data_IF_478460847320
#
_entry.id   IF_478460847320
#
_cell.length_a   1.000
_cell.length_b   1.000
_cell.length_c   1.000
_cell.angle_alpha   90.00
_cell.angle_beta   90.00
_cell.angle_gamma   90.00
#
_symmetry.space_group_name_H-M   'P 1'
#
loop_
_entity.id
_entity.type
_entity.pdbx_description
1 polymer ?
#
# COMPACT_ATOMS: atom_id res chain seq x y z
N UNK A 1 16.54 -1.88 -8.91
CA UNK A 1 16.24 -1.03 -8.02
C UNK A 1 15.08 -0.98 -7.05
N UNK A 2 14.80 -1.78 -6.23
CA UNK A 2 13.73 -2.13 -5.52
C UNK A 2 13.52 -0.67 -3.99
N UNK A 3 12.67 0.57 -4.83
CA UNK A 3 12.23 1.31 -3.83
C UNK A 3 11.65 0.57 -2.49
N UNK A 4 12.39 0.52 -1.54
CA UNK A 4 12.00 0.11 0.05
C UNK A 4 11.56 1.07 0.40
N UNK A 5 10.29 1.56 0.24
CA UNK A 5 9.63 2.55 1.21
C UNK A 5 10.14 2.09 2.36
N UNK A 6 10.48 2.93 3.04
CA UNK A 6 11.11 2.18 4.69
C UNK A 6 10.24 3.13 5.29
N UNK A 7 9.37 2.13 6.01
CA UNK A 7 8.11 2.17 7.32
C UNK A 7 8.64 3.51 8.21
N UNK A 8 7.91 4.48 8.10
CA UNK A 8 8.21 5.48 9.41
C UNK A 8 6.80 6.64 9.00
N UNK A 9 5.93 6.15 8.61
CA UNK A 9 4.48 6.91 8.72
C UNK A 9 3.44 6.03 8.09
N UNK A 10 2.52 5.17 9.22
CA UNK A 10 1.54 4.57 8.83
C UNK A 10 0.96 4.95 7.83
N UNK A 11 1.04 3.83 6.51
CA UNK A 11 -0.02 4.16 4.72
C UNK A 11 -1.09 4.41 5.78
N UNK A 12 -1.49 6.32 5.15
CA UNK A 12 -2.56 6.20 5.90
C UNK A 12 -3.40 6.29 4.75
N UNK A 13 -4.80 5.63 4.83
CA UNK A 13 -5.72 6.36 3.78
C UNK A 13 -6.22 7.49 2.73
N UNK A 14 -5.96 7.37 1.63
CA UNK A 14 -6.55 8.42 1.05
C UNK A 14 -5.37 9.25 0.69
N UNK A 15 -4.47 8.86 1.00
CA UNK A 15 -2.64 9.56 0.73
C UNK A 15 -2.44 9.69 -0.52
N UNK A 16 -1.93 10.92 -1.29
CA UNK A 16 -1.15 10.94 -2.52
C UNK A 16 0.38 10.61 -2.80
N UNK A 17 0.37 9.74 -3.44
CA UNK A 17 2.08 9.91 -4.20
C UNK A 17 1.85 10.03 -4.90
N UNK A 18 2.71 11.19 -5.29
CA UNK A 18 3.06 12.19 -6.04
C UNK A 18 4.07 11.64 -7.66
N UNK A 19 3.80 11.23 -8.65
CA UNK A 19 4.40 10.49 -10.17
C UNK A 19 5.42 9.30 -9.62
N UNK A 20 4.80 8.38 -8.44
CA UNK A 20 4.89 7.37 -8.16
C UNK A 20 4.19 6.31 -8.82
N UNK A 21 3.93 6.04 -10.05
CA UNK A 21 3.23 5.14 -11.08
C UNK A 21 4.46 4.69 -11.66
N UNK A 22 4.85 3.22 -11.75
CA UNK A 22 5.88 2.85 -12.26
C UNK A 22 5.49 2.52 -13.81
N UNK A 23 4.03 2.87 -14.25
CA UNK A 23 3.64 2.76 -15.88
C UNK A 23 3.74 4.22 -16.24
N UNK A 24 2.65 5.07 -16.22
CA UNK A 24 2.56 6.22 -16.63
C UNK A 24 3.08 7.36 -15.42
N UNK A 25 4.05 7.41 -14.67
CA UNK A 25 4.62 8.25 -13.86
C UNK A 25 3.16 9.04 -12.84
N UNK A 26 2.09 8.45 -13.18
CA UNK A 26 0.54 9.66 -12.53
C UNK A 26 0.80 9.25 -11.13
N UNK A 27 0.34 10.24 -10.51
CA UNK A 27 -0.19 9.92 -9.23
C UNK A 27 -1.07 8.83 -8.60
N UNK A 28 -0.63 8.40 -7.87
CA UNK A 28 -1.04 7.50 -7.03
C UNK A 28 -1.80 7.75 -5.39
N UNK A 29 -2.75 6.76 -5.35
CA UNK A 29 -3.61 6.92 -3.92
C UNK A 29 -3.53 5.74 -3.20
N UNK A 30 -3.34 5.82 -1.76
CA UNK A 30 -3.23 5.05 -0.90
C UNK A 30 -4.84 4.38 -0.41
N UNK A 31 -5.72 3.48 -1.03
CA UNK A 31 -6.87 3.06 -1.15
C UNK A 31 -6.78 1.78 -0.03
N UNK A 32 -8.08 1.31 0.81
CA UNK A 32 -8.15 0.13 1.76
C UNK A 32 -9.39 -0.75 1.24
N UNK A 33 -9.27 -1.92 1.09
CA UNK A 33 -10.34 -2.60 1.10
C UNK A 33 -10.43 -3.51 2.24
N UNK A 34 -11.23 -5.02 1.80
CA UNK A 34 -11.17 -5.85 2.54
C UNK A 34 -10.17 -6.55 3.05
N UNK A 35 -8.77 -6.80 2.04
CA UNK A 35 -8.07 -7.39 1.97
C UNK A 35 -6.73 -6.86 3.07
N UNK A 36 -6.99 -5.20 2.52
CA UNK A 36 -5.91 -4.55 3.42
C UNK A 36 -6.00 -2.99 2.43
N UNK A 37 -4.63 -2.46 2.77
CA UNK A 37 -4.45 -1.50 1.53
C UNK A 37 -3.85 -2.01 0.27
N UNK A 38 -4.12 -1.29 -0.56
CA UNK A 38 -3.69 -0.58 -1.87
C UNK A 38 -3.12 0.37 -2.64
N UNK A 39 -2.27 0.90 -3.29
CA UNK A 39 -1.73 1.75 -4.08
C UNK A 39 -2.65 1.77 -5.53
N UNK A 40 -3.15 2.51 -5.96
CA UNK A 40 -3.59 2.49 -7.36
C UNK A 40 -3.64 4.01 -7.82
N UNK A 41 -3.08 3.78 -9.41
CA UNK A 41 -2.89 5.34 -9.99
C UNK A 41 -4.33 5.73 -10.60
N UNK A 42 -4.60 6.90 -9.94
CA UNK A 42 -5.27 8.11 -10.64
C UNK A 42 -5.51 7.84 -12.31
N UNK A 43 -4.49 7.79 -13.38
CA UNK A 43 -3.93 8.42 -14.47
C UNK A 43 -4.24 6.70 -15.48
N UNK A 44 -3.93 5.60 -14.80
CA UNK A 44 -4.02 4.73 -15.53
C UNK A 44 -4.44 3.55 -15.07
N UNK A 45 -4.86 3.46 -13.53
CA UNK A 45 -5.89 2.50 -12.76
C UNK A 45 -4.88 0.86 -12.06
N UNK A 46 -3.41 1.28 -12.71
CA UNK A 46 -2.37 0.38 -12.05
C UNK A 46 -2.57 0.33 -10.60
N UNK A 47 -2.65 -1.29 -9.80
CA UNK A 47 -2.86 -0.96 -8.68
C UNK A 47 -1.94 -1.91 -8.78
N UNK A 48 -1.07 -1.40 -6.73
CA UNK A 48 0.18 -2.45 -6.50
C UNK A 48 -0.60 -2.53 -4.97
N UNK A 49 -0.30 -3.76 -4.62
CA UNK A 49 -0.56 -3.70 -2.94
C UNK A 49 1.04 -3.57 -2.77
N UNK A 50 1.28 -3.12 -1.71
CA UNK A 50 2.40 -3.03 -0.60
C UNK A 50 3.18 -4.25 -0.11
N UNK A 51 3.90 -4.65 -0.12
CA UNK A 51 4.65 -6.06 0.29
C UNK A 51 4.76 -5.89 2.18
N UNK A 52 4.14 -5.78 2.79
CA UNK A 52 4.35 -4.94 3.99
C UNK A 52 4.93 -6.45 5.25
N UNK A 53 6.37 -6.14 4.97
CA UNK A 53 7.15 -6.72 5.99
C UNK A 53 7.26 -6.12 7.04
N UNK A 54 6.46 -6.04 8.05
CA UNK A 54 6.57 -5.71 9.42
C UNK A 54 6.05 -6.67 10.41
N UNK A 55 6.57 -7.08 11.61
CA UNK A 55 5.58 -7.47 12.75
C UNK A 55 4.67 -7.28 13.11
N UNK A 56 3.83 -5.82 13.02
CA UNK A 56 3.03 -5.36 12.94
C UNK A 56 1.48 -5.91 12.54
N UNK A 57 1.70 -6.25 11.34
CA UNK A 57 0.44 -7.01 10.03
C UNK A 57 0.90 -8.60 10.78
N UNK A 58 1.60 -9.01 10.95
CA UNK A 58 1.88 -10.33 12.04
C UNK A 58 1.14 -10.56 12.63
N UNK A 59 0.69 -9.51 14.32
CA UNK A 59 -0.30 -8.84 14.83
C UNK A 59 -1.60 -8.94 14.64
N UNK A 60 -1.86 -8.17 13.27
CA UNK A 60 -2.98 -7.78 13.07
C UNK A 60 -3.68 -9.08 12.16
N UNK A 61 -2.67 -9.95 11.67
CA UNK A 61 -3.41 -11.20 11.25
C UNK A 61 -3.27 -12.36 12.35
N UNK A 62 -2.66 -12.22 13.52
CA UNK A 62 -2.91 -13.34 14.23
C UNK A 62 -4.89 -13.27 15.00
N UNK A 63 -5.65 -12.12 14.94
CA UNK A 63 -7.03 -12.07 15.30
C UNK A 63 -7.72 -12.61 13.82
N UNK A 64 -6.73 -13.34 13.15
CA UNK A 64 -7.79 -13.73 11.87
C UNK A 64 -7.37 -15.64 11.31
N UNK A 65 -6.45 -15.65 12.34
CA UNK A 65 -6.16 -16.95 12.53
C UNK A 65 -6.67 -17.92 13.70
N UNK A 66 -7.14 -16.90 14.73
CA UNK A 66 -7.89 -17.15 16.08
C UNK A 66 -9.27 -17.70 16.02
N UNK A 67 -9.76 -17.94 15.20
CA UNK A 67 -11.24 -18.40 14.64
C UNK A 67 -11.71 -19.01 14.22
#
# INVERSE_FOLDING_TARGET
MREIVTAQSALRENSVLFKSCIRCSGDRQIRRDFEGFYISCLACGHISYPEVHTEEVARLLEWKTAS
#
